data_IF_143476133283
#
_entry.id   IF_143476133283
#
_cell.length_a   1.000
_cell.length_b   1.000
_cell.length_c   1.000
_cell.angle_alpha   90.00
_cell.angle_beta   90.00
_cell.angle_gamma   90.00
#
_symmetry.space_group_name_H-M   'P 1'
#
loop_
_entity.id
_entity.type
_entity.pdbx_description
1 polymer ?
#
# COMPACT_ATOMS: atom_id res chain seq x y z
N UNK A 1 45.96 -72.26 -3.33
CA UNK A 1 44.59 -72.16 -3.12
C UNK A 1 44.59 -70.44 -3.68
N UNK A 2 43.67 -69.90 -4.34
CA UNK A 2 43.49 -68.68 -4.87
C UNK A 2 42.66 -68.31 -4.61
N UNK A 3 42.01 -67.24 -3.83
CA UNK A 3 40.87 -66.36 -4.04
C UNK A 3 41.21 -65.24 -4.62
N UNK A 4 40.09 -64.88 -5.77
CA UNK A 4 40.34 -64.00 -6.76
C UNK A 4 38.92 -62.98 -5.59
N UNK A 5 39.41 -61.86 -5.38
CA UNK A 5 38.38 -60.64 -5.02
C UNK A 5 38.11 -60.51 -6.46
N UNK A 6 36.47 -60.00 -6.91
CA UNK A 6 36.02 -59.01 -7.73
C UNK A 6 35.75 -57.91 -7.02
N UNK A 7 36.20 -57.09 -7.84
CA UNK A 7 36.01 -55.53 -7.71
C UNK A 7 34.71 -55.23 -8.27
N UNK A 8 33.98 -54.93 -7.50
CA UNK A 8 32.20 -54.06 -8.10
C UNK A 8 32.40 -52.88 -8.15
N UNK A 9 32.30 -52.27 -8.94
CA UNK A 9 32.17 -50.70 -9.76
C UNK A 9 30.79 -50.42 -9.61
N UNK A 10 31.21 -49.54 -8.15
CA UNK A 10 29.68 -48.60 -8.34
C UNK A 10 29.49 -47.21 -8.90
N UNK A 11 29.11 -47.19 -10.10
CA UNK A 11 28.61 -45.68 -10.67
C UNK A 11 27.79 -45.54 -10.05
N UNK A 12 28.43 -44.34 -9.31
CA UNK A 12 27.16 -42.84 -8.27
C UNK A 12 27.08 -42.13 -10.02
N UNK A 13 25.55 -42.14 -10.14
CA UNK A 13 24.85 -41.01 -10.95
C UNK A 13 24.51 -39.80 -10.51
N UNK A 14 24.99 -38.66 -10.49
CA UNK A 14 25.16 -37.89 -9.80
C UNK A 14 23.80 -36.92 -10.47
N UNK A 15 22.50 -37.11 -9.68
CA UNK A 15 22.03 -36.11 -10.07
C UNK A 15 22.01 -34.58 -9.85
N UNK A 16 22.17 -34.13 -11.09
CA UNK A 16 22.58 -32.56 -10.76
C UNK A 16 20.97 -32.36 -10.20
N UNK A 17 20.37 -31.41 -9.57
CA UNK A 17 19.14 -30.90 -9.75
C UNK A 17 19.10 -29.63 -10.43
N UNK A 18 18.50 -29.79 -11.65
CA UNK A 18 18.09 -28.58 -12.54
C UNK A 18 17.18 -27.67 -11.50
N UNK A 19 17.94 -26.55 -10.85
CA UNK A 19 17.76 -25.45 -10.50
C UNK A 19 16.87 -24.39 -11.74
N UNK A 20 15.11 -24.70 -11.68
CA UNK A 20 14.52 -23.83 -12.14
C UNK A 20 14.14 -23.15 -11.27
N UNK A 21 15.04 -21.85 -12.45
CA UNK A 21 15.13 -20.24 -11.30
C UNK A 21 13.07 -19.81 -11.96
N UNK A 22 12.84 -19.61 -11.10
CA UNK A 22 11.81 -18.70 -10.81
C UNK A 22 12.27 -17.48 -11.65
N UNK A 23 11.27 -16.84 -12.71
CA UNK A 23 11.38 -15.33 -12.84
C UNK A 23 11.06 -14.52 -11.84
N UNK A 24 12.15 -13.62 -11.95
CA UNK A 24 12.32 -13.30 -10.71
C UNK A 24 11.31 -11.30 -11.23
N UNK A 25 10.30 -11.37 -10.91
CA UNK A 25 9.46 -10.49 -11.18
C UNK A 25 9.52 -9.09 -10.28
N UNK A 26 9.99 -8.02 -10.68
CA UNK A 26 9.88 -6.44 -9.90
C UNK A 26 8.24 -5.99 -9.22
N UNK A 27 8.61 -6.31 -8.23
CA UNK A 27 6.88 -6.07 -8.05
C UNK A 27 6.78 -4.38 -7.13
N UNK A 28 5.90 -3.83 -7.95
CA UNK A 28 5.58 -2.05 -7.38
C UNK A 28 4.20 -2.03 -6.87
N UNK A 29 4.52 -2.98 -5.31
CA UNK A 29 3.54 -3.17 -4.77
C UNK A 29 3.53 -1.95 -3.50
N UNK A 30 4.81 -1.44 -3.60
CA UNK A 30 4.59 -0.26 -2.33
C UNK A 30 4.28 0.88 -2.69
N UNK A 31 3.39 1.11 -3.69
CA UNK A 31 3.01 2.40 -4.13
C UNK A 31 1.37 2.64 -3.46
N UNK A 32 0.63 2.39 -2.28
CA UNK A 32 -0.69 2.55 -2.43
C UNK A 32 -0.42 2.86 -0.23
N UNK A 33 0.37 3.63 0.29
CA UNK A 33 -0.30 4.00 1.33
C UNK A 33 -0.13 5.60 1.81
N UNK A 34 -1.34 6.28 1.39
CA UNK A 34 -1.58 7.64 1.88
C UNK A 34 -2.84 7.27 3.14
N UNK A 35 -2.33 7.47 3.87
CA UNK A 35 -2.78 7.44 5.03
C UNK A 35 -4.12 8.50 5.20
N UNK A 36 -5.29 8.25 4.69
CA UNK A 36 -6.12 9.45 4.90
C UNK A 36 -7.34 9.51 6.34
N UNK A 37 -7.43 8.35 7.23
CA UNK A 37 -7.82 8.09 8.40
C UNK A 37 -7.82 9.43 8.98
N UNK A 38 -6.91 10.12 8.93
CA UNK A 38 -6.91 10.94 10.12
C UNK A 38 -7.85 12.42 10.02
N UNK A 39 -8.48 12.84 8.96
CA UNK A 39 -9.63 13.38 8.00
C UNK A 39 -10.63 13.44 8.85
N UNK A 40 -11.20 12.00 8.58
CA UNK A 40 -12.27 11.68 9.31
C UNK A 40 -12.15 11.01 10.74
N UNK A 41 -11.05 11.02 11.79
CA UNK A 41 -10.70 11.05 12.35
C UNK A 41 -11.26 11.79 13.67
N UNK A 42 -10.14 13.37 13.41
CA UNK A 42 -10.78 14.18 13.46
C UNK A 42 -12.13 15.01 13.50
N UNK A 43 -13.26 14.52 12.90
CA UNK A 43 -14.79 14.65 12.78
C UNK A 43 -15.34 13.26 12.76
N UNK A 44 -14.54 12.22 13.24
CA UNK A 44 -15.59 11.63 13.55
C UNK A 44 -15.86 11.37 15.74
N UNK A 45 -15.38 12.42 16.36
CA UNK A 45 -15.67 12.20 17.50
C UNK A 45 -16.79 12.75 17.89
N UNK A 46 -18.07 12.85 16.90
CA UNK A 46 -19.39 13.08 17.33
C UNK A 46 -20.16 12.63 16.24
N UNK A 47 -21.45 11.66 16.79
CA UNK A 47 -22.14 11.42 16.73
C UNK A 47 -22.67 11.49 15.01
N UNK A 48 -22.93 10.79 14.29
CA UNK A 48 -23.30 10.78 12.77
C UNK A 48 -22.69 10.06 11.42
N UNK A 49 -23.05 10.84 10.46
CA UNK A 49 -22.41 9.29 9.47
C UNK A 49 -21.76 11.16 8.32
N UNK A 50 -20.66 10.26 8.05
CA UNK A 50 -19.78 10.91 6.88
C UNK A 50 -19.57 10.41 5.84
N UNK A 51 -20.00 10.76 4.36
CA UNK A 51 -19.28 10.71 3.11
C UNK A 51 -18.69 11.25 3.02
N UNK A 52 -17.12 10.66 2.45
CA UNK A 52 -16.01 10.84 1.87
C UNK A 52 -15.77 10.36 0.74
N UNK A 53 -15.29 11.14 -0.50
CA UNK A 53 -14.54 10.88 -1.64
C UNK A 53 -13.39 11.34 -1.89
N UNK A 54 -12.13 10.39 -2.20
CA UNK A 54 -10.81 10.44 -1.93
C UNK A 54 -9.93 9.72 -3.21
N UNK A 55 -9.66 10.93 -4.40
CA UNK A 55 -8.64 10.83 -4.79
C UNK A 55 -6.95 10.75 -4.91
N UNK A 56 -6.29 9.87 -5.04
CA UNK A 56 -4.97 9.81 -5.13
C UNK A 56 -4.35 8.90 -5.95
N UNK A 57 -3.39 10.40 -6.40
CA UNK A 57 -2.25 10.18 -7.51
C UNK A 57 -0.74 9.99 -7.01
N UNK A 58 -0.15 8.98 -7.00
CA UNK A 58 1.21 8.20 -7.01
C UNK A 58 2.07 7.76 -8.26
N UNK A 59 2.42 8.79 -8.78
CA UNK A 59 3.61 8.28 -9.86
C UNK A 59 4.99 7.03 -9.45
N UNK A 60 5.01 5.99 -9.70
CA UNK A 60 6.14 5.10 -9.39
C UNK A 60 7.07 5.36 -10.77
N UNK A 61 7.98 6.07 -10.87
CA UNK A 61 9.13 6.62 -11.88
C UNK A 61 10.63 6.06 -11.45
N UNK A 62 10.94 6.04 -10.39
CA UNK A 62 12.06 5.91 -10.05
C UNK A 62 12.43 4.47 -9.46
N UNK A 63 13.41 3.70 -9.90
CA UNK A 63 13.94 2.37 -9.72
C UNK A 63 14.45 2.63 -8.54
N UNK A 64 14.75 1.54 -7.52
CA UNK A 64 15.39 1.74 -6.20
C UNK A 64 15.47 0.69 -5.71
N UNK A 65 17.37 0.40 -5.44
CA UNK A 65 17.40 -1.02 -4.31
C UNK A 65 17.93 -0.70 -3.49
N UNK A 66 17.25 -0.97 -2.08
CA UNK A 66 17.46 -0.31 -0.66
C UNK A 66 17.28 0.95 -1.01
N UNK A 67 18.17 2.08 -0.64
CA UNK A 67 17.83 3.25 -0.65
C UNK A 67 18.77 4.03 -1.45
N UNK A 68 19.25 2.63 -2.40
CA UNK A 68 19.96 3.63 -3.79
C UNK A 68 19.09 3.82 -4.60
N UNK A 69 18.86 4.93 -5.36
CA UNK A 69 18.14 5.06 -6.69
C UNK A 69 19.25 4.63 -7.95
N UNK A 70 18.30 3.83 -8.98
CA UNK A 70 18.96 3.25 -9.49
C UNK A 70 19.46 3.82 -11.21
N UNK A 71 20.47 4.29 -11.39
CA UNK A 71 20.14 4.93 -13.45
C UNK A 71 20.34 3.39 -14.03
N UNK A 72 18.35 3.76 -14.80
CA UNK A 72 18.27 2.53 -15.79
C UNK A 72 18.78 2.72 -16.99
N UNK A 73 19.18 4.32 -17.34
CA UNK A 73 20.15 4.44 -18.39
C UNK A 73 21.76 3.47 -18.48
N UNK A 74 22.26 3.05 -17.33
CA UNK A 74 23.05 2.07 -17.36
C UNK A 74 23.11 0.73 -17.45
N UNK A 75 21.68 -0.07 -17.53
CA UNK A 75 21.93 -0.96 -17.71
C UNK A 75 21.67 -1.48 -18.88
N UNK A 76 22.74 -2.59 -19.05
CA UNK A 76 22.74 -3.32 -20.39
C UNK A 76 21.37 -4.11 -20.86
N UNK A 77 20.64 -3.77 -21.92
CA UNK A 77 19.73 -4.85 -21.84
C UNK A 77 19.86 -6.02 -23.26
N UNK A 78 19.66 -7.29 -23.29
CA UNK A 78 18.55 -7.76 -22.24
C UNK A 78 19.36 -8.25 -21.41
N UNK A 79 18.97 -8.53 -19.78
CA UNK A 79 19.52 -8.56 -18.78
C UNK A 79 18.18 -10.08 -18.22
N UNK A 80 19.45 -10.57 -17.01
CA UNK A 80 18.60 -11.53 -16.52
C UNK A 80 17.38 -11.36 -15.27
N UNK A 81 16.81 -9.74 -15.33
CA UNK A 81 15.66 -9.18 -14.42
C UNK A 81 14.64 -8.63 -15.04
N UNK A 82 13.84 -8.93 -14.70
CA UNK A 82 12.60 -7.62 -14.85
C UNK A 82 13.20 -5.93 -14.64
N UNK A 83 13.34 -5.10 -15.39
CA UNK A 83 13.63 -3.51 -15.13
C UNK A 83 11.96 -2.91 -15.63
N UNK A 84 11.58 -2.61 -14.19
CA UNK A 84 10.20 -1.58 -14.25
C UNK A 84 10.50 0.02 -14.86
N UNK A 85 9.57 0.29 -15.73
CA UNK A 85 10.13 1.57 -16.12
C UNK A 85 9.05 2.53 -15.47
N UNK A 86 7.89 2.15 -15.35
CA UNK A 86 6.81 3.22 -14.81
C UNK A 86 5.90 2.60 -13.92
N UNK A 87 4.97 2.88 -12.97
CA UNK A 87 3.86 2.47 -12.47
C UNK A 87 3.08 4.01 -12.23
N UNK A 88 2.01 4.47 -12.70
CA UNK A 88 1.41 5.43 -12.28
C UNK A 88 -0.06 4.99 -11.32
N UNK A 89 0.14 5.07 -10.08
CA UNK A 89 -1.15 4.87 -9.20
C UNK A 89 -2.25 5.50 -9.70
N UNK A 90 -3.52 5.49 -9.62
CA UNK A 90 -4.88 6.65 -9.58
C UNK A 90 -5.79 5.36 -8.41
N UNK A 91 -6.02 6.15 -7.48
CA UNK A 91 -6.95 5.63 -6.64
C UNK A 91 -8.05 6.55 -6.14
N UNK A 92 -8.99 6.17 -6.60
CA UNK A 92 -10.44 6.75 -6.23
C UNK A 92 -11.20 5.76 -4.50
N UNK A 93 -11.13 6.61 -3.20
CA UNK A 93 -11.77 5.94 -2.36
C UNK A 93 -12.92 6.57 -2.16
N UNK A 94 -13.91 5.60 -1.94
CA UNK A 94 -15.09 6.37 -1.52
C UNK A 94 -14.94 5.37 0.47
N UNK A 95 -15.46 6.30 0.74
CA UNK A 95 -15.46 5.77 2.57
C UNK A 95 -17.00 6.30 3.29
N UNK A 96 -17.69 5.44 3.76
CA UNK A 96 -18.46 5.59 4.49
C UNK A 96 -18.77 5.07 5.90
N UNK A 97 -18.48 6.23 6.93
CA UNK A 97 -17.72 6.52 8.37
C UNK A 97 -19.28 7.35 8.93
N UNK A 98 -19.77 5.90 9.80
CA UNK A 98 -20.85 6.34 11.02
C UNK A 98 -20.19 5.93 12.09
N UNK A 99 -20.54 7.26 12.82
CA UNK A 99 -20.13 7.05 15.13
C UNK A 99 -21.68 7.40 15.60
N UNK A 100 -21.95 5.92 15.84
CA UNK A 100 -23.09 5.86 16.85
C UNK A 100 -23.56 6.87 17.74
N UNK A 101 -24.19 7.16 18.78
CA UNK A 101 -24.70 8.07 19.91
C UNK A 101 -23.72 7.34 20.99
N UNK A 102 -23.06 5.97 20.68
CA UNK A 102 -22.00 5.21 21.86
C UNK A 102 -20.86 5.29 21.11
N UNK A 103 -19.86 4.96 22.18
CA UNK A 103 -18.55 5.17 21.86
C UNK A 103 -17.78 3.98 20.11
N UNK A 104 -19.20 3.44 20.11
CA UNK A 104 -18.81 2.55 18.52
C UNK A 104 -18.94 3.18 17.36
N UNK A 105 -18.08 3.33 16.23
CA UNK A 105 -18.16 3.67 15.10
C UNK A 105 -17.70 2.32 14.14
N UNK A 106 -18.11 2.79 12.78
CA UNK A 106 -17.85 2.15 11.57
C UNK A 106 -17.62 2.71 10.28
N UNK A 107 -16.59 2.01 10.04
CA UNK A 107 -16.09 3.07 8.35
C UNK A 107 -15.67 1.43 7.89
N UNK A 108 -16.23 2.52 6.26
CA UNK A 108 -16.12 0.74 5.02
C UNK A 108 -15.62 2.01 4.18
N UNK A 109 -14.90 1.41 3.33
CA UNK A 109 -13.93 1.91 2.21
C UNK A 109 -13.84 0.48 1.22
N UNK A 110 -13.93 1.50 -0.30
CA UNK A 110 -14.13 1.10 -1.23
C UNK A 110 -13.18 1.24 -2.30
N UNK A 111 -11.84 1.09 -2.45
CA UNK A 111 -11.03 1.78 -3.32
C UNK A 111 -11.98 1.38 -5.20
N UNK A 112 -11.61 2.59 -5.78
CA UNK A 112 -11.79 2.26 -7.09
C UNK A 112 -10.12 2.66 -7.67
N UNK A 113 -9.30 1.34 -8.48
CA UNK A 113 -7.42 1.95 -8.62
C UNK A 113 -7.41 1.76 -10.38
N UNK A 114 -6.80 2.23 -11.10
CA UNK A 114 -6.28 2.24 -12.25
C UNK A 114 -4.91 2.66 -12.26
N UNK A 115 -3.92 1.31 -12.90
CA UNK A 115 -2.51 1.33 -12.92
C UNK A 115 -2.39 1.19 -14.23
N UNK A 116 -1.81 1.83 -14.57
CA UNK A 116 -0.68 2.20 -15.83
C UNK A 116 0.64 1.82 -15.52
N UNK A 117 0.67 0.68 -16.49
CA UNK A 117 2.32 -0.19 -16.04
C UNK A 117 3.34 -0.46 -17.34
N UNK A 118 4.38 -0.23 -17.08
CA UNK A 118 5.47 -0.71 -17.92
C UNK A 118 6.76 -0.94 -17.41
N UNK A 119 7.02 -1.77 -18.13
CA UNK A 119 8.52 -2.65 -17.45
C UNK A 119 8.80 -3.73 -18.86
N UNK A 120 10.51 -3.91 -18.75
CA UNK A 120 11.18 -4.62 -19.65
C UNK A 120 11.34 -5.89 -19.11
N UNK A 121 10.72 -6.94 -19.43
CA UNK A 121 10.91 -8.34 -19.29
C UNK A 121 12.07 -8.84 -18.92
N UNK A 122 12.38 -9.72 -18.27
CA UNK A 122 13.69 -10.47 -18.54
C UNK A 122 13.93 -10.92 -20.39
N UNK A 123 14.99 -10.64 -20.15
CA UNK A 123 15.71 -11.41 -21.46
C UNK A 123 15.09 -11.12 -23.07
N UNK A 124 14.66 -9.72 -22.72
CA UNK A 124 13.76 -9.15 -23.48
C UNK A 124 14.71 -7.18 -23.70
N UNK A 125 14.16 -7.02 -24.69
CA UNK A 125 14.98 -5.51 -24.98
C UNK A 125 13.76 -4.45 -24.88
N UNK A 126 12.15 -4.76 -25.28
CA UNK A 126 10.94 -4.25 -26.09
C UNK A 126 10.35 -4.11 -24.24
N UNK A 127 9.75 -3.28 -23.94
CA UNK A 127 9.14 -2.48 -23.34
C UNK A 127 7.10 -3.76 -22.94
N UNK A 128 7.25 -4.48 -22.22
CA UNK A 128 5.19 -4.37 -22.06
C UNK A 128 4.59 -3.49 -21.29
N UNK A 129 3.75 -3.56 -21.46
CA UNK A 129 2.53 -2.46 -21.35
C UNK A 129 1.22 -3.09 -20.40
N UNK A 130 1.22 -2.66 -19.28
CA UNK A 130 -0.47 -3.02 -19.12
C UNK A 130 -0.88 -2.13 -18.41
N UNK A 131 -2.37 -2.05 -18.01
CA UNK A 131 -3.16 -1.29 -17.58
C UNK A 131 -4.12 -1.73 -16.44
N UNK A 132 -4.04 -2.48 -15.14
CA UNK A 132 -4.72 -3.01 -14.22
C UNK A 132 -5.47 -1.61 -13.73
N UNK A 133 -7.05 -2.26 -13.49
CA UNK A 133 -8.19 -0.98 -13.18
C UNK A 133 -9.40 -1.93 -12.59
N UNK A 134 -9.46 -1.52 -11.68
CA UNK A 134 -11.07 -2.13 -11.40
C UNK A 134 -11.53 -1.56 -9.96
N UNK A 135 -12.36 -1.98 -9.24
CA UNK A 135 -12.92 -2.09 -7.88
C UNK A 135 -11.65 -3.12 -7.00
N UNK A 136 -10.97 -2.71 -5.95
CA UNK A 136 -10.13 -3.33 -5.03
C UNK A 136 -10.78 -3.61 -4.12
N UNK A 137 -10.07 -4.20 -2.85
CA UNK A 137 -10.47 -4.82 -1.86
C UNK A 137 -11.12 -4.22 -1.00
N UNK A 138 -12.21 -4.47 -0.53
CA UNK A 138 -13.50 -3.19 0.38
C UNK A 138 -12.55 -3.65 1.92
N UNK A 139 -12.87 -2.45 2.11
CA UNK A 139 -12.01 -3.00 3.77
C UNK A 139 -13.30 -2.03 5.05
N UNK A 140 -13.58 -2.95 5.61
CA UNK A 140 -14.79 -2.56 7.09
C UNK A 140 -14.44 -2.54 8.04
N UNK A 141 -13.84 -1.61 9.05
CA UNK A 141 -13.31 -1.42 10.05
C UNK A 141 -14.35 -0.61 11.58
N UNK A 142 -14.38 -1.55 12.38
CA UNK A 142 -15.20 -0.96 13.66
C UNK A 142 -13.93 -0.25 14.61
N UNK A 143 -14.39 0.67 14.95
CA UNK A 143 -14.14 1.70 16.22
C UNK A 143 -14.64 1.68 17.20
N UNK A 144 -13.92 1.81 18.55
CA UNK A 144 -14.08 1.36 20.20
C UNK A 144 -13.48 3.10 20.77
N UNK A 145 -14.45 3.98 20.98
CA UNK A 145 -14.20 5.41 21.68
C UNK A 145 -14.19 5.17 23.52
N UNK A 146 -13.98 3.97 23.83
CA UNK A 146 -14.80 4.06 25.38
C UNK A 146 -13.29 4.73 26.23
N UNK A 147 -12.11 5.10 25.85
CA UNK A 147 -11.01 5.48 26.61
C UNK A 147 -11.00 6.89 26.33
N UNK A 148 -12.31 7.87 25.98
CA UNK A 148 -11.73 9.23 25.42
C UNK A 148 -12.38 9.89 27.01
N UNK A 149 -11.55 11.24 26.73
CA UNK A 149 -11.79 12.37 28.22
C UNK A 149 -12.26 13.21 27.33
N UNK A 150 -12.60 14.05 28.55
CA UNK A 150 -13.03 15.92 27.69
C UNK A 150 -12.19 16.28 26.99
N UNK A 151 -12.34 16.84 26.14
CA UNK A 151 -11.34 17.26 24.66
C UNK A 151 -10.20 16.38 23.85
N UNK A 152 -10.39 14.82 24.73
CA UNK A 152 -9.47 13.93 23.93
C UNK A 152 -9.87 12.47 23.59
N UNK A 153 -9.83 12.50 22.02
CA UNK A 153 -10.59 11.22 22.12
C UNK A 153 -9.22 10.12 21.77
N UNK A 154 -9.38 8.81 22.14
CA UNK A 154 -8.53 7.81 22.46
C UNK A 154 -9.32 6.58 22.04
N UNK A 155 -9.23 5.40 20.79
CA UNK A 155 -9.98 4.84 20.31
C UNK A 155 -8.65 3.07 20.02
N UNK A 156 -9.35 2.32 19.90
CA UNK A 156 -9.01 0.77 19.27
C UNK A 156 -9.53 0.94 18.15
N UNK A 157 -9.30 0.57 16.93
CA UNK A 157 -9.86 0.11 15.43
C UNK A 157 -9.03 -1.49 15.25
N UNK A 158 -10.55 -2.52 14.69
CA UNK A 158 -10.59 -3.53 14.21
C UNK A 158 -11.24 -3.79 13.03
N UNK A 159 -10.80 -4.83 12.31
CA UNK A 159 -11.62 -4.84 11.40
C UNK A 159 -10.79 -5.89 9.97
N UNK A 160 -11.48 -5.54 8.57
CA UNK A 160 -11.34 -6.91 7.52
C UNK A 160 -11.04 -5.94 6.22
N UNK A 161 -10.19 -6.14 5.49
CA UNK A 161 -10.10 -6.25 4.27
C UNK A 161 -10.75 -7.53 3.88
N UNK A 162 -11.68 -7.24 2.47
CA UNK A 162 -12.22 -8.53 2.06
C UNK A 162 -12.37 -8.39 0.42
N UNK A 163 -11.83 -9.77 0.05
CA UNK A 163 -11.20 -9.70 -1.51
C UNK A 163 -12.29 -9.47 -2.68
N UNK A 164 -12.73 -8.30 -2.62
CA UNK A 164 -13.90 -7.45 -3.88
C UNK A 164 -13.12 -7.66 -5.31
N UNK A 165 -11.96 -7.02 -4.70
CA UNK A 165 -11.05 -6.71 -6.25
C UNK A 165 -10.54 -7.56 -6.94
N UNK A 166 -10.20 -7.63 -8.28
CA UNK A 166 -10.03 -8.66 -9.58
C UNK A 166 -8.55 -8.64 -9.29
N UNK A 167 -7.85 -9.67 -10.01
CA UNK A 167 -6.24 -9.94 -9.27
C UNK A 167 -6.00 -10.69 -10.30
N UNK A 168 -6.46 -10.99 -11.98
CA UNK A 168 -6.11 -11.81 -12.65
C UNK A 168 -5.97 -11.18 -14.35
N UNK A 169 -5.26 -9.65 -13.63
CA UNK A 169 -5.17 -8.89 -15.17
C UNK A 169 -4.09 -9.36 -15.68
N UNK A 170 -3.54 -8.80 -16.49
CA UNK A 170 -3.11 -9.47 -17.73
C UNK A 170 -2.14 -7.86 -18.80
N UNK A 171 -1.32 -8.15 -18.71
CA UNK A 171 -0.35 -7.47 -19.74
C UNK A 171 -1.27 -7.13 -21.43
N UNK A 172 -1.36 -6.07 -22.05
CA UNK A 172 -2.38 -5.76 -23.33
C UNK A 172 -1.06 -5.71 -24.48
N UNK A 173 0.18 -5.34 -24.07
CA UNK A 173 1.34 -5.68 -25.11
C UNK A 173 2.68 -5.68 -25.00
N UNK A 174 3.31 -5.84 -26.02
CA UNK A 174 4.96 -6.18 -25.68
C UNK A 174 5.56 -7.39 -25.47
N UNK A 175 6.28 -7.78 -25.40
CA UNK A 175 6.62 -9.01 -25.40
C UNK A 175 5.83 -10.36 -23.98
N UNK A 176 5.71 -9.54 -22.89
CA UNK A 176 4.42 -10.23 -22.34
C UNK A 176 3.42 -10.20 -22.15
N UNK A 177 2.70 -10.01 -23.58
CA UNK A 177 1.51 -9.63 -23.66
C UNK A 177 0.80 -10.94 -23.42
N UNK A 178 -0.50 -11.07 -22.80
CA UNK A 178 -1.43 -11.89 -22.39
C UNK A 178 -0.79 -12.91 -21.49
N UNK A 179 0.59 -12.41 -20.37
CA UNK A 179 1.19 -13.44 -19.05
C UNK A 179 -0.04 -12.17 -18.01
N UNK A 180 -0.01 -12.91 -17.24
CA UNK A 180 -0.47 -11.99 -15.53
C UNK A 180 0.33 -11.13 -15.38
N UNK A 181 0.10 -10.06 -15.32
CA UNK A 181 0.99 -8.68 -13.98
C UNK A 181 1.15 -9.65 -12.92
N UNK A 182 1.82 -9.07 -12.42
CA UNK A 182 2.00 -9.03 -10.86
C UNK A 182 1.23 -8.61 -9.47
N UNK A 183 0.73 -9.78 -8.88
CA UNK A 183 -0.26 -9.56 -7.84
C UNK A 183 -0.16 -8.19 -7.13
N UNK A 184 1.07 -7.86 -6.82
CA UNK A 184 1.08 -6.26 -6.15
C UNK A 184 0.45 -5.15 -7.00
N UNK A 185 0.75 -5.20 -8.28
CA UNK A 185 0.12 -4.15 -9.28
C UNK A 185 -1.21 -4.80 -9.20
N UNK A 186 -2.32 -6.00 -8.53
CA UNK A 186 -3.79 -5.94 -9.05
C UNK A 186 -4.50 -5.19 -8.51
N UNK A 187 -5.65 -4.93 -8.98
CA UNK A 187 -6.39 -4.05 -8.05
C UNK A 187 -7.04 -5.12 -6.69
N UNK A 188 -7.11 -6.21 -6.58
CA UNK A 188 -7.44 -7.29 -5.14
C UNK A 188 -6.80 -7.56 -5.14
N UNK A 189 -5.79 -8.04 -3.73
CA UNK A 189 -4.70 -9.16 -3.11
C UNK A 189 -5.63 -10.87 -3.62
N UNK A 190 -6.58 -10.62 -3.07
CA UNK A 190 -7.62 -12.08 -3.33
C UNK A 190 -7.54 -12.35 -1.93
N UNK A 191 -6.97 -12.19 -0.98
CA UNK A 191 -6.67 -12.14 0.29
C UNK A 191 -7.75 -11.71 1.25
N UNK A 192 -7.90 -12.37 2.13
CA UNK A 192 -8.98 -11.77 3.67
C UNK A 192 -7.81 -11.09 5.03
N UNK A 193 -7.58 -10.16 4.99
CA UNK A 193 -6.42 -9.43 6.10
C UNK A 193 -7.31 -8.98 7.14
N UNK A 194 -6.94 -9.12 8.49
CA UNK A 194 -6.70 -8.78 9.66
C UNK A 194 -6.56 -6.82 9.74
N UNK A 195 -7.30 -6.07 10.19
CA UNK A 195 -6.51 -4.95 10.80
C UNK A 195 -6.66 -4.72 11.83
N UNK A 196 -6.18 -3.93 13.03
CA UNK A 196 -5.87 -3.54 14.25
C UNK A 196 -5.34 -2.43 14.48
N UNK A 197 -5.83 -1.92 15.23
CA UNK A 197 -5.20 -0.29 15.59
C UNK A 197 -4.91 0.08 16.57
N UNK A 198 -4.56 1.34 16.87
CA UNK A 198 -5.44 2.26 17.94
C UNK A 198 -4.87 3.93 17.65
N UNK A 199 -5.70 4.65 18.32
CA UNK A 199 -5.26 6.15 17.53
C UNK A 199 -5.83 6.92 19.13
N UNK A 200 -5.10 8.19 19.22
CA UNK A 200 -5.55 9.61 19.97
C UNK A 200 -5.47 10.82 19.17
N UNK A 201 -6.74 11.31 19.36
CA UNK A 201 -6.46 12.86 19.04
C UNK A 201 -6.72 13.92 20.46
N UNK A 202 -6.38 15.09 20.30
CA UNK A 202 -6.92 16.01 21.22
C UNK A 202 -6.07 17.64 20.85
N UNK A 203 -6.13 18.72 21.90
CA UNK A 203 -5.70 19.71 21.79
C UNK A 203 -4.43 19.71 22.46
N UNK A 204 -3.44 20.64 22.03
CA UNK A 204 -2.41 20.73 22.75
C UNK A 204 -2.53 22.37 23.15
N UNK A 205 -2.70 23.30 22.45
CA UNK A 205 -3.04 24.52 22.71
C UNK A 205 -4.82 25.08 22.36
N UNK A 206 -5.71 25.90 22.21
CA UNK A 206 -6.82 26.14 22.02
C UNK A 206 -6.76 26.22 20.57
N UNK A 207 -5.21 26.65 19.82
CA UNK A 207 -5.35 26.52 18.42
C UNK A 207 -4.76 25.57 17.37
N UNK A 208 -4.57 24.54 17.82
CA UNK A 208 -3.46 23.42 17.84
C UNK A 208 -3.86 22.41 18.75
N UNK A 209 -4.58 21.20 17.22
CA UNK A 209 -4.91 20.00 17.64
C UNK A 209 -3.80 18.70 17.01
N UNK A 210 -3.98 18.00 17.49
CA UNK A 210 -2.64 16.75 17.40
C UNK A 210 -3.78 15.68 17.01
N UNK A 211 -3.11 14.71 16.00
CA UNK A 211 -3.28 13.21 16.08
C UNK A 211 -2.17 12.50 15.67
N UNK A 212 -2.27 10.97 16.69
CA UNK A 212 -1.53 9.92 16.59
C UNK A 212 -2.02 8.80 15.76
N UNK A 213 -1.88 7.75 15.86
CA UNK A 213 -2.81 6.39 15.03
C UNK A 213 -1.41 5.26 14.94
N UNK A 214 -1.44 4.13 14.88
CA UNK A 214 -0.89 2.93 14.96
C UNK A 214 -1.73 1.97 14.36
N UNK A 215 -0.92 1.64 13.06
CA UNK A 215 -2.35 0.56 12.45
C UNK A 215 -1.36 -0.70 12.00
N UNK A 216 -1.89 -2.07 12.02
CA UNK A 216 -1.55 -2.85 11.54
C UNK A 216 -2.37 -3.82 10.61
N UNK A 217 -1.43 -4.31 9.44
CA UNK A 217 -2.40 -5.24 8.84
C UNK A 217 -1.86 -6.58 8.37
N UNK A 218 -2.29 -7.78 8.56
CA UNK A 218 -2.17 -9.03 8.32
C UNK A 218 -2.53 -9.67 7.25
N UNK A 219 -2.63 -10.77 6.24
CA UNK A 219 -3.52 -11.45 5.70
C UNK A 219 -3.53 -12.73 6.34
N UNK A 220 -4.81 -13.32 6.43
CA UNK A 220 -5.00 -13.86 6.75
C UNK A 220 -4.75 -15.65 6.20
N UNK A 221 -4.97 -15.53 4.88
CA UNK A 221 -4.91 -16.52 4.21
C UNK A 221 -4.01 -16.34 3.11
N UNK A 222 -3.47 -17.41 2.06
CA UNK A 222 -3.00 -17.13 1.03
C UNK A 222 -3.91 -17.06 -0.19
N UNK A 223 -3.95 -16.85 -1.19
CA UNK A 223 -5.00 -17.03 -2.63
C UNK A 223 -3.92 -17.26 -4.06
N UNK A 224 -4.32 -18.98 -4.67
CA UNK A 224 -3.72 -18.50 -5.93
C UNK A 224 -2.05 -18.69 -5.73
N UNK A 225 -1.78 -19.34 -4.63
CA UNK A 225 0.02 -19.16 -4.13
C UNK A 225 0.48 -17.86 -3.89
N UNK A 226 -0.41 -17.13 -3.68
CA UNK A 226 0.28 -15.40 -2.79
C UNK A 226 -0.30 -15.06 -1.64
N UNK A 227 0.40 -14.70 -1.04
CA UNK A 227 -0.16 -14.07 0.12
C UNK A 227 0.93 -12.59 0.43
N UNK A 228 0.01 -11.11 0.36
CA UNK A 228 0.92 -9.91 0.72
C UNK A 228 1.31 -9.91 2.20
N UNK A 229 2.69 -9.03 2.15
CA UNK A 229 3.06 -8.90 3.27
C UNK A 229 2.39 -8.27 4.27
N UNK A 230 2.46 -8.22 5.57
CA UNK A 230 2.24 -7.61 6.62
C UNK A 230 2.63 -6.37 6.56
N UNK A 231 2.26 -5.09 7.48
CA UNK A 231 2.44 -3.99 7.44
C UNK A 231 2.13 -3.65 8.93
N UNK A 232 3.11 -2.69 9.26
CA UNK A 232 2.84 -1.76 10.56
C UNK A 232 3.04 0.11 9.81
N UNK A 233 2.20 0.67 11.03
CA UNK A 233 2.55 2.35 10.00
C UNK A 233 1.86 2.77 11.42
N UNK A 234 2.83 3.97 11.79
CA UNK A 234 2.69 4.65 12.54
C UNK A 234 2.52 6.48 12.15
N UNK A 235 1.46 6.74 12.46
CA UNK A 235 0.92 8.37 11.99
C UNK A 235 1.17 9.34 13.11
N UNK A 236 1.68 10.72 13.19
CA UNK A 236 1.35 11.83 13.87
C UNK A 236 1.32 13.26 12.95
N UNK A 237 0.22 13.65 13.31
CA UNK A 237 -0.38 15.23 12.66
C UNK A 237 -0.54 15.99 13.68
N UNK A 238 -0.38 17.51 13.10
CA UNK A 238 -0.81 18.37 13.81
C UNK A 238 -1.70 19.36 13.10
N UNK A 239 -3.15 19.90 13.15
CA UNK A 239 -4.01 20.68 13.17
C UNK A 239 -3.93 21.98 13.58
N UNK A 240 -3.87 23.18 12.75
CA UNK A 240 -3.45 24.49 13.03
C UNK A 240 -5.15 25.02 12.76
N UNK A 241 -5.90 25.22 13.89
CA UNK A 241 -7.19 25.27 14.06
C UNK A 241 -7.42 27.29 14.03
N UNK A 242 -6.71 27.80 13.82
CA UNK A 242 -7.03 29.42 14.30
C UNK A 242 -7.36 29.96 12.92
N UNK A 243 -7.36 29.89 11.96
CA UNK A 243 -8.71 30.35 10.98
C UNK A 243 -9.82 29.79 10.60
N UNK A 244 -11.00 30.16 11.10
CA UNK A 244 -12.52 30.12 11.21
C UNK A 244 -12.69 28.70 9.57
N UNK A 245 -12.50 29.12 8.81
CA UNK A 245 -12.42 28.14 7.27
C UNK A 245 -11.81 27.18 6.57
N UNK A 246 -10.25 27.22 7.32
CA UNK A 246 -9.36 26.82 6.80
C UNK A 246 -8.20 26.78 7.90
N UNK A 247 -7.91 25.22 7.33
CA UNK A 247 -7.04 24.04 8.55
C UNK A 247 -5.58 23.73 7.74
N UNK A 248 -4.95 24.75 8.05
CA UNK A 248 -3.05 23.71 7.32
C UNK A 248 -3.01 22.80 8.15
N UNK A 249 -2.54 21.57 7.83
CA UNK A 249 -2.16 20.52 8.46
C UNK A 249 -0.97 19.93 7.96
N UNK A 250 -0.27 19.38 8.94
CA UNK A 250 1.30 18.61 8.71
C UNK A 250 1.46 17.17 9.76
N UNK A 251 1.24 16.04 8.37
CA UNK A 251 1.68 14.88 8.66
C UNK A 251 3.17 14.52 8.72
N UNK A 252 3.65 13.58 9.85
CA UNK A 252 4.46 12.38 9.46
C UNK A 252 4.11 11.16 9.47
N UNK A 253 4.47 10.20 8.35
CA UNK A 253 3.97 9.14 8.76
C UNK A 253 5.40 7.81 8.73
N UNK A 254 5.26 6.82 9.07
CA UNK A 254 6.36 6.32 9.08
C UNK A 254 5.61 4.71 8.82
N UNK A 255 6.08 4.12 7.49
CA UNK A 255 5.46 2.76 7.23
C UNK A 255 6.59 1.57 7.14
N UNK A 256 6.48 0.15 8.21
CA UNK A 256 7.25 -0.97 7.63
C UNK A 256 6.05 -1.92 7.01
N UNK A 257 6.81 -2.35 5.79
CA UNK A 257 5.67 -3.83 5.36
C UNK A 257 7.06 -4.72 5.15
N UNK A 258 6.41 -6.01 4.98
CA UNK A 258 7.37 -7.11 5.46
C UNK A 258 6.82 -7.94 3.54
N UNK A 259 8.03 -8.80 3.51
CA UNK A 259 7.98 -9.26 2.38
C UNK A 259 6.45 -10.20 1.50
N UNK A 260 6.47 -9.98 0.52
CA UNK A 260 5.32 -11.06 0.29
C UNK A 260 5.60 -12.83 0.18
N UNK A 261 4.75 -13.25 0.39
CA UNK A 261 5.13 -14.83 0.41
C UNK A 261 4.05 -15.43 -0.74
N UNK A 262 4.66 -17.07 -0.49
CA UNK A 262 3.93 -17.82 -1.60
C UNK A 262 4.90 -17.83 -3.26
N UNK A 263 4.74 -18.78 -3.95
CA UNK A 263 5.34 -19.38 -5.28
C UNK A 263 5.13 -18.59 -6.49
N UNK A 264 3.96 -17.54 -6.33
CA UNK A 264 3.20 -16.51 -7.28
C UNK A 264 3.28 -15.17 -6.67
N UNK A 265 4.45 -14.93 -5.89
CA UNK A 265 4.58 -13.64 -5.27
C UNK A 265 6.33 -13.40 -5.94
N UNK A 266 6.64 -12.29 -5.85
CA UNK A 266 8.06 -12.02 -6.23
C UNK A 266 8.36 -11.01 -4.90
N UNK A 267 8.59 -12.05 -3.84
CA UNK A 267 9.29 -12.25 -2.87
C UNK A 267 10.61 -11.30 -2.74
N UNK A 268 11.61 -11.58 -3.26
CA UNK A 268 13.11 -10.67 -3.67
C UNK A 268 12.40 -9.42 -3.91
N UNK A 269 11.52 -8.87 -4.58
CA UNK A 269 11.13 -7.42 -4.43
C UNK A 269 10.02 -6.33 -4.36
N UNK A 270 9.73 -7.28 -2.90
CA UNK A 270 8.72 -6.74 -2.37
C UNK A 270 8.67 -6.59 -0.94
N UNK A 271 8.03 -5.38 0.03
CA UNK A 271 8.24 -4.84 1.14
C UNK A 271 9.29 -3.83 1.74
N UNK A 272 9.40 -2.60 2.42
CA UNK A 272 10.47 -2.18 2.74
C UNK A 272 9.90 -0.72 3.59
N UNK A 273 10.63 0.22 4.06
CA UNK A 273 10.03 0.86 4.81
C UNK A 273 10.19 2.43 4.43
N UNK A 274 9.10 3.05 4.75
CA UNK A 274 9.11 4.62 4.09
C UNK A 274 8.86 5.36 5.54
N UNK A 275 9.51 6.89 5.51
CA UNK A 275 9.02 7.87 5.92
C UNK A 275 8.73 9.08 5.43
N UNK A 276 7.33 9.47 5.66
CA UNK A 276 6.43 10.92 4.69
C UNK A 276 6.30 11.55 5.24
N UNK A 277 6.36 12.68 4.86
CA UNK A 277 6.02 14.13 5.24
C UNK A 277 5.02 14.96 4.50
N UNK A 278 4.35 14.99 5.10
CA UNK A 278 2.42 15.17 4.34
C UNK A 278 2.03 16.75 5.03
N UNK A 279 2.85 17.77 4.18
CA UNK A 279 2.29 19.19 4.73
C UNK A 279 0.46 18.40 3.61
N UNK A 280 -0.62 19.77 4.20
CA UNK A 280 -1.90 19.62 3.20
C UNK A 280 -2.68 21.13 4.32
N UNK A 281 -3.91 20.99 3.92
CA UNK A 281 -5.11 21.92 3.88
C UNK A 281 -6.02 21.23 3.71
N UNK A 282 -7.19 21.61 5.08
CA UNK A 282 -8.73 21.40 4.37
C UNK A 282 -9.49 23.13 5.02
N UNK A 283 -10.35 22.54 4.02
CA UNK A 283 -11.42 23.95 4.13
C UNK A 283 -12.70 23.54 3.93
N UNK A 284 -13.25 24.05 4.78
CA UNK A 284 -14.82 24.36 5.04
C UNK A 284 -15.63 25.17 3.98
N UNK A 285 -15.89 24.46 2.86
CA UNK A 285 -17.21 24.54 1.60
C UNK A 285 -18.55 24.97 1.82
N UNK A 286 -18.91 24.47 2.90
CA UNK A 286 -20.33 24.98 3.73
C UNK A 286 -20.36 23.77 4.63
N UNK A 287 -21.54 24.56 5.48
CA UNK A 287 -21.51 23.88 7.05
C UNK A 287 -21.33 22.05 7.25
N UNK A 288 -21.98 21.97 5.86
CA UNK A 288 -21.76 19.88 5.95
C UNK A 288 -20.48 19.72 4.93
N UNK A 289 -19.65 20.73 4.03
CA UNK A 289 -19.11 19.91 3.00
C UNK A 289 -17.57 20.89 3.31
N UNK A 290 -16.18 19.78 3.51
CA UNK A 290 -15.30 20.08 3.38
C UNK A 290 -14.33 19.19 2.06
N UNK A 291 -13.15 20.41 2.12
CA UNK A 291 -13.23 19.80 0.63
C UNK A 291 -10.99 19.77 1.06
N UNK A 292 -10.42 19.22 0.79
CA UNK A 292 -9.02 18.62 1.38
C UNK A 292 -8.35 18.51 0.09
N UNK A 293 -6.38 18.72 0.49
CA UNK A 293 -5.74 18.57 -0.39
C UNK A 293 -4.23 18.42 0.24
N UNK A 294 -3.56 17.09 0.21
CA UNK A 294 -2.09 16.74 0.40
C UNK A 294 -1.03 16.39 -0.72
N UNK A 295 -0.07 16.93 0.07
CA UNK A 295 1.27 16.82 -1.09
C UNK A 295 2.22 15.26 0.17
N UNK A 296 2.15 14.33 -0.33
CA UNK A 296 3.00 13.14 0.61
C UNK A 296 4.81 14.01 -0.25
N UNK A 297 5.62 14.00 0.64
CA UNK A 297 7.28 13.62 0.89
C UNK A 297 7.92 12.60 1.01
N UNK A 298 8.05 11.78 0.53
CA UNK A 298 9.12 10.99 1.10
C UNK A 298 10.50 10.96 1.96
N UNK A 299 10.51 11.18 2.25
CA UNK A 299 11.83 11.63 3.55
C UNK A 299 12.78 10.70 3.75
N UNK A 300 12.40 9.16 3.52
CA UNK A 300 13.22 7.87 3.49
C UNK A 300 12.12 6.91 3.02
N UNK A 301 13.03 6.04 2.17
CA UNK A 301 12.23 5.05 1.41
C UNK A 301 13.81 3.85 1.36
N UNK A 302 13.40 2.87 2.08
CA UNK A 302 14.59 1.70 1.94
C UNK A 302 13.72 0.82 1.26
N UNK A 303 13.77 0.05 0.24
CA UNK A 303 13.00 -1.13 -0.10
C UNK A 303 14.12 -2.39 -0.26
N UNK A 304 13.00 -3.74 -0.58
CA UNK A 304 13.97 -4.81 -0.90
C UNK A 304 13.97 -5.05 -2.44
N UNK A 305 14.92 -5.63 -2.78
CA UNK A 305 16.04 -5.99 -3.93
C UNK A 305 15.01 -4.85 -5.08
N UNK A 306 14.59 -4.88 -6.04
CA UNK A 306 14.30 -3.76 -6.95
C UNK A 306 12.81 -3.26 -6.96
N UNK A 307 12.82 -2.11 -6.62
CA UNK A 307 10.83 -1.88 -6.69
C UNK A 307 11.00 -0.02 -7.33
N UNK A 308 10.13 0.15 -7.89
CA UNK A 308 9.80 1.47 -8.01
C UNK A 308 8.82 2.37 -7.61
N UNK A 309 9.62 3.45 -6.83
CA UNK A 309 9.07 4.53 -5.43
C UNK A 309 8.46 5.49 -6.48
N UNK A 310 7.81 6.27 -5.52
CA UNK A 310 7.35 7.82 -6.13
C UNK A 310 8.59 8.74 -5.66
N UNK A 311 8.74 10.10 -6.29
CA UNK A 311 8.92 11.50 -6.24
C UNK A 311 8.16 11.74 -4.73
N UNK A 312 6.75 11.89 -5.39
CA UNK A 312 5.90 12.68 -4.75
C UNK A 312 4.51 12.31 -4.82
N UNK A 313 3.85 12.14 -3.68
CA UNK A 313 2.33 11.56 -3.96
C UNK A 313 1.42 12.49 -3.68
N UNK A 314 0.25 12.93 -4.24
CA UNK A 314 -0.97 13.86 -4.65
C UNK A 314 -2.22 12.92 -4.09
N UNK A 315 -2.84 14.13 -2.92
CA UNK A 315 -4.30 13.33 -2.39
C UNK A 315 -4.97 14.87 -2.66
N UNK A 316 -6.40 14.57 -2.79
CA UNK A 316 -7.40 15.40 -2.50
C UNK A 316 -8.72 14.99 -2.62
N UNK A 317 -9.36 15.61 -2.07
CA UNK A 317 -10.94 15.12 -1.44
C UNK A 317 -12.15 15.56 -0.71
N UNK A 318 -13.03 15.32 -0.69
CA UNK A 318 -14.29 16.07 -0.29
C UNK A 318 -14.91 15.51 0.68
N UNK A 319 -15.15 15.97 1.77
CA UNK A 319 -15.93 15.19 2.86
C UNK A 319 -17.45 15.28 3.17
N UNK A 320 -18.32 14.78 3.26
CA UNK A 320 -20.04 15.20 3.16
C UNK A 320 -20.27 15.14 4.98
N UNK A 321 -20.70 15.81 5.73
CA UNK A 321 -21.35 15.43 6.32
C UNK A 321 -23.03 15.41 6.65
N UNK A 322 -23.39 14.08 6.88
CA UNK A 322 -24.91 14.22 6.18
C UNK A 322 -25.70 14.26 7.65
#
# INVERSE_FOLDING_TARGET
>A
MNMTMTRAALLAAAISPIAIGSPAHACASCGCTLTADWLSQGLAAQPGTTFSLRYDFAPQTRLQSGTTEIDRSAIELPTDREIERHTYNHSLTMTLDHQFASDFGLDVQLPLVARPHSTISEDTVDPSHSNTSGIGDLRVVGRWQGLSTPGNVTGIEAGLVLPTGKFHQRFQSGPSAGEEVDRGLQPGTGTVQAVLGAYHLGGLVPELGYFVQVTGQTALNDRDGYKPGSFVQASAALNLTHWRNVTPQLQLSFRATGRDSGPNSDRPNSGGEQVNLSPGVSAKISSKLVGFTYVELPLYTRVNGYQLVPKVKLSAGLLLHL
#
